data_IF_498158469873
#
_entry.id   IF_498158469873
#
_cell.length_a   1.000
_cell.length_b   1.000
_cell.length_c   1.000
_cell.angle_alpha   90.00
_cell.angle_beta   90.00
_cell.angle_gamma   90.00
#
_symmetry.space_group_name_H-M   'P 1'
#
loop_
_entity.id
_entity.type
_entity.pdbx_description
1 polymer ?
#
# COMPACT_ATOMS: atom_id res chain seq x y z
N UNK A 1 16.78 5.18 -5.76
CA UNK A 1 16.30 6.02 -6.64
C UNK A 1 17.87 6.20 -7.46
N UNK A 2 19.04 6.15 -6.33
CA UNK A 2 20.34 5.91 -7.14
C UNK A 2 20.58 4.95 -7.48
N UNK A 3 20.45 3.58 -7.74
CA UNK A 3 20.86 2.16 -8.20
C UNK A 3 20.11 2.27 -9.69
N UNK A 4 18.34 3.36 -9.83
CA UNK A 4 18.37 3.29 -11.36
C UNK A 4 18.61 4.34 -12.40
N UNK A 5 19.32 5.29 -11.58
CA UNK A 5 19.79 6.48 -11.86
C UNK A 5 21.57 5.95 -12.82
N UNK A 6 21.88 5.29 -11.58
CA UNK A 6 23.45 4.26 -12.44
C UNK A 6 23.37 3.17 -13.44
N UNK A 7 22.28 2.34 -13.46
CA UNK A 7 21.95 1.90 -14.54
C UNK A 7 21.50 2.44 -16.37
N UNK A 8 21.02 3.73 -15.67
CA UNK A 8 20.43 4.65 -16.98
C UNK A 8 21.83 5.56 -17.42
N UNK A 9 23.09 5.51 -16.33
CA UNK A 9 24.06 6.21 -16.73
C UNK A 9 25.28 5.11 -17.26
N UNK A 10 24.88 3.88 -17.22
CA UNK A 10 25.80 2.94 -17.78
C UNK A 10 24.76 2.18 -18.81
N UNK A 11 24.02 2.43 -19.14
CA UNK A 11 23.30 2.13 -20.79
C UNK A 11 24.15 3.05 -21.41
N UNK A 12 23.87 4.55 -21.19
CA UNK A 12 24.02 5.43 -21.95
C UNK A 12 25.59 5.48 -22.40
N UNK A 13 26.73 4.85 -21.41
CA UNK A 13 27.84 4.87 -21.68
C UNK A 13 28.22 3.49 -22.34
N UNK A 14 27.78 2.35 -22.02
CA UNK A 14 27.97 1.09 -23.16
C UNK A 14 27.04 1.36 -24.73
N UNK A 15 26.42 2.59 -24.66
CA UNK A 15 25.44 2.46 -26.00
C UNK A 15 26.79 3.58 -26.64
N UNK A 16 27.72 4.56 -25.76
CA UNK A 16 28.61 5.49 -26.95
C UNK A 16 30.33 4.52 -26.19
N UNK A 17 30.39 3.55 -25.59
CA UNK A 17 31.84 2.89 -25.60
C UNK A 17 31.51 1.73 -26.72
N UNK A 18 30.48 1.49 -27.53
CA UNK A 18 30.07 0.47 -28.39
C UNK A 18 30.41 1.32 -30.18
N UNK A 19 30.47 2.30 -30.37
CA UNK A 19 31.67 2.75 -31.12
C UNK A 19 32.98 3.69 -31.11
N UNK A 20 33.59 3.22 -30.15
CA UNK A 20 34.84 3.90 -30.29
C UNK A 20 36.05 2.75 -29.75
N UNK A 21 35.67 1.68 -29.85
CA UNK A 21 37.04 0.47 -29.54
C UNK A 21 37.03 -0.34 -30.86
N UNK A 22 37.86 0.73 -31.34
CA UNK A 22 39.20 1.03 -32.36
C UNK A 22 40.83 0.48 -31.49
N UNK A 23 41.18 -0.53 -31.54
CA UNK A 23 42.38 -0.72 -31.26
C UNK A 23 43.20 0.11 -30.17
N UNK A 24 42.83 1.04 -29.48
CA UNK A 24 43.49 1.12 -28.09
C UNK A 24 43.29 0.95 -26.60
N UNK A 25 44.87 0.55 -25.69
CA UNK A 25 44.16 0.40 -24.80
C UNK A 25 43.50 0.71 -23.54
N UNK A 26 43.17 0.00 -22.43
CA UNK A 26 42.33 0.34 -22.04
C UNK A 26 42.42 1.43 -21.13
N UNK A 27 41.74 2.40 -19.76
CA UNK A 27 42.17 3.50 -19.42
C UNK A 27 42.11 3.09 -18.06
N UNK A 28 43.28 3.37 -17.51
CA UNK A 28 44.13 3.39 -15.79
C UNK A 28 42.64 3.97 -14.84
N UNK A 29 41.72 4.70 -15.05
CA UNK A 29 40.86 5.80 -14.41
C UNK A 29 39.70 4.43 -14.50
N UNK A 30 39.63 3.00 -15.12
CA UNK A 30 38.60 2.55 -15.51
C UNK A 30 38.74 1.43 -14.52
N UNK A 31 39.79 0.97 -14.42
CA UNK A 31 40.57 -0.33 -13.47
C UNK A 31 40.62 0.31 -11.55
N UNK A 32 40.86 1.85 -11.69
CA UNK A 32 40.71 2.49 -10.20
C UNK A 32 39.05 2.40 -9.85
N UNK A 33 38.00 2.60 -10.87
CA UNK A 33 36.63 2.11 -10.45
C UNK A 33 36.34 0.83 -10.07
N UNK A 34 36.73 -0.04 -10.79
CA UNK A 34 36.80 -1.40 -10.50
C UNK A 34 37.07 -2.22 -9.37
N UNK A 35 38.27 -1.78 -8.63
CA UNK A 35 39.03 -1.73 -7.18
C UNK A 35 38.89 -0.88 -6.21
N UNK A 36 37.79 0.44 -6.71
CA UNK A 36 37.08 0.75 -5.45
C UNK A 36 35.62 -0.08 -4.88
N UNK A 37 35.60 -0.31 -6.23
CA UNK A 37 34.02 -0.91 -6.15
C UNK A 37 34.08 -2.36 -5.85
N UNK A 38 35.06 -2.91 -5.60
CA UNK A 38 35.74 -4.46 -4.70
C UNK A 38 35.78 -3.89 -3.47
N UNK A 39 36.32 -2.64 -3.15
CA UNK A 39 36.78 -2.78 -1.45
C UNK A 39 34.94 -2.22 -0.59
N UNK A 40 34.51 -1.58 -1.33
CA UNK A 40 33.01 -1.25 -0.87
C UNK A 40 32.48 -2.50 -0.72
N UNK A 41 32.30 -3.21 -1.84
CA UNK A 41 31.73 -4.72 -1.83
C UNK A 41 31.89 -5.63 -0.74
N UNK A 42 33.20 -5.53 -0.70
CA UNK A 42 33.92 -6.27 0.48
C UNK A 42 33.13 -6.01 2.44
N UNK A 43 33.12 -4.35 2.14
CA UNK A 43 32.44 -3.68 3.32
C UNK A 43 31.22 -3.95 3.95
N UNK A 44 30.20 -3.91 2.73
CA UNK A 44 28.74 -4.49 3.08
C UNK A 44 29.05 -5.96 2.77
N UNK A 45 29.84 -6.85 2.41
CA UNK A 45 29.68 -8.22 3.16
C UNK A 45 29.93 -8.34 4.17
N UNK A 46 31.13 -8.05 4.83
CA UNK A 46 31.45 -8.07 6.29
C UNK A 46 30.33 -7.67 7.33
N UNK A 47 29.75 -6.55 6.92
CA UNK A 47 28.68 -6.16 7.73
C UNK A 47 27.60 -7.14 8.03
N UNK A 48 27.40 -8.31 6.76
CA UNK A 48 26.08 -9.06 7.14
C UNK A 48 27.04 -10.44 8.11
N UNK A 49 28.49 -10.14 8.32
CA UNK A 49 28.96 -11.45 8.67
C UNK A 49 28.64 -11.44 10.31
N UNK A 50 28.32 -10.32 11.22
CA UNK A 50 28.72 -10.11 12.26
C UNK A 50 26.52 -10.39 12.94
N UNK A 51 25.85 -10.61 12.23
CA UNK A 51 24.22 -10.88 12.82
C UNK A 51 24.30 -12.41 13.17
N UNK A 52 23.09 -13.17 13.63
CA UNK A 52 23.06 -14.42 13.07
C UNK A 52 21.62 -14.27 12.96
N UNK A 53 21.23 -13.51 12.22
CA UNK A 53 19.81 -13.78 11.61
C UNK A 53 20.12 -12.97 10.18
N UNK A 54 19.15 -14.48 9.24
CA UNK A 54 19.75 -14.65 8.04
C UNK A 54 19.70 -13.43 7.05
N UNK A 55 20.01 -13.78 6.40
CA UNK A 55 20.74 -13.10 4.62
C UNK A 55 20.15 -11.81 4.78
N UNK A 56 20.47 -10.57 4.89
CA UNK A 56 20.08 -9.49 4.86
C UNK A 56 19.74 -9.42 3.46
N UNK A 57 19.09 -8.00 3.17
CA UNK A 57 19.06 -7.51 1.78
C UNK A 57 19.63 -6.86 1.09
N UNK A 58 20.91 -6.12 2.20
CA UNK A 58 22.27 -5.72 1.62
C UNK A 58 23.21 -6.68 0.99
N UNK A 59 23.35 -8.25 2.02
CA UNK A 59 23.96 -9.03 1.60
C UNK A 59 23.37 -9.41 0.27
N UNK A 60 22.44 -9.76 0.31
CA UNK A 60 22.10 -10.13 -0.98
C UNK A 60 22.20 -9.45 -2.67
N UNK A 61 22.63 -7.84 -2.64
CA UNK A 61 22.84 -6.85 -3.27
C UNK A 61 23.51 -6.99 -3.55
N UNK A 62 25.01 -7.10 -2.72
CA UNK A 62 26.31 -6.97 -2.52
C UNK A 62 26.48 -8.75 -3.62
N UNK A 63 25.56 -9.38 -3.08
CA UNK A 63 26.08 -10.85 -3.97
C UNK A 63 26.15 -10.92 -5.63
N UNK A 64 25.01 -9.92 -5.89
CA UNK A 64 24.39 -9.38 -7.66
C UNK A 64 25.51 -8.52 -7.72
N UNK A 65 25.96 -7.52 -7.83
CA UNK A 65 27.18 -6.65 -7.86
C UNK A 65 28.53 -7.01 -7.98
N UNK A 66 28.62 -8.37 -7.56
CA UNK A 66 29.83 -9.30 -7.74
C UNK A 66 29.66 -9.98 -7.96
N UNK A 67 28.65 -10.57 -8.78
CA UNK A 67 28.75 -11.42 -10.18
C UNK A 67 28.97 -10.58 -11.56
N UNK A 68 28.21 -9.26 -11.35
CA UNK A 68 28.33 -8.28 -12.06
C UNK A 68 29.52 -7.99 -12.60
N UNK A 69 31.12 -7.48 -11.49
CA UNK A 69 32.09 -7.34 -11.49
C UNK A 69 32.91 -8.49 -12.08
N UNK A 70 32.68 -9.69 -11.49
CA UNK A 70 33.16 -11.04 -12.23
C UNK A 70 32.93 -11.11 -13.74
N UNK A 71 32.20 -11.10 -14.14
CA UNK A 71 31.30 -10.93 -15.75
C UNK A 71 32.40 -9.79 -16.27
N UNK A 72 32.20 -8.90 -15.84
CA UNK A 72 32.86 -7.67 -16.67
C UNK A 72 34.71 -7.65 -16.55
N UNK A 73 35.44 -8.86 -15.64
CA UNK A 73 37.20 -8.55 -15.27
C UNK A 73 36.97 -10.17 -16.38
N UNK A 74 36.29 -10.60 -16.35
CA UNK A 74 36.23 -12.23 -17.24
C UNK A 74 36.27 -11.75 -18.85
N UNK A 75 35.60 -10.60 -19.23
CA UNK A 75 35.72 -9.70 -20.71
C UNK A 75 36.85 -9.51 -21.10
N UNK A 76 37.36 -8.77 -20.05
CA UNK A 76 38.80 -8.38 -19.76
C UNK A 76 40.19 -8.79 -19.75
N UNK A 77 39.81 -10.28 -19.70
CA UNK A 77 40.96 -10.96 -19.49
C UNK A 77 41.74 -11.31 -20.53
N UNK A 78 41.08 -11.17 -21.92
CA UNK A 78 41.29 -12.22 -23.42
C UNK A 78 42.06 -10.64 -23.68
N UNK A 79 42.23 -9.49 -23.38
CA UNK A 79 43.10 -8.34 -24.32
C UNK A 79 43.96 -7.62 -23.49
N UNK A 80 44.81 -8.18 -22.46
CA UNK A 80 45.82 -7.67 -21.90
C UNK A 80 47.59 -7.74 -22.09
N UNK A 81 48.63 -6.40 -22.47
CA UNK A 81 49.92 -6.94 -23.34
C UNK A 81 51.19 -6.16 -21.72
N UNK A 82 50.26 -5.89 -20.51
CA UNK A 82 51.29 -5.47 -19.65
C UNK A 82 52.19 -6.63 -18.33
N UNK A 83 53.04 -6.54 -17.92
CA UNK A 83 53.57 -7.32 -16.81
C UNK A 83 52.92 -6.83 -15.39
N UNK A 84 52.91 -5.62 -15.21
CA UNK A 84 51.67 -5.36 -13.99
C UNK A 84 50.89 -5.53 -14.18
N UNK A 85 49.75 -5.55 -14.89
CA UNK A 85 48.49 -5.83 -14.45
C UNK A 85 48.10 -7.08 -14.89
N UNK A 86 49.39 -8.25 -15.55
CA UNK A 86 49.03 -9.62 -14.88
C UNK A 86 49.27 -9.99 -13.72
N UNK A 87 50.31 -9.06 -13.03
CA UNK A 87 50.79 -9.39 -11.69
C UNK A 87 49.18 -8.84 -10.56
N UNK A 88 48.87 -7.54 -11.33
CA UNK A 88 47.33 -7.15 -10.34
C UNK A 88 46.08 -8.48 -10.80
N UNK A 89 46.19 -8.80 -11.90
CA UNK A 89 45.14 -9.88 -11.83
C UNK A 89 45.46 -11.10 -11.21
N UNK A 90 46.81 -11.22 -11.02
CA UNK A 90 47.08 -12.59 -10.59
C UNK A 90 46.53 -12.35 -8.86
N UNK A 91 47.00 -11.24 -8.48
CA UNK A 91 46.50 -11.11 -6.84
C UNK A 91 44.86 -10.87 -6.60
N UNK A 92 44.15 -10.48 -7.60
CA UNK A 92 42.86 -10.31 -7.77
C UNK A 92 42.14 -12.32 -7.51
N UNK A 93 42.80 -12.62 -8.47
CA UNK A 93 42.34 -13.77 -8.55
C UNK A 93 42.89 -15.11 -7.60
N UNK A 94 43.78 -14.42 -6.67
CA UNK A 94 44.53 -15.26 -5.63
C UNK A 94 43.08 -14.76 -4.53
N UNK A 95 42.89 -13.73 -4.43
CA UNK A 95 42.03 -13.19 -3.40
C UNK A 95 40.74 -13.76 -3.92
N UNK A 96 39.83 -14.04 -4.78
CA UNK A 96 38.60 -14.53 -5.50
C UNK A 96 38.46 -15.82 -4.52
N UNK A 97 39.79 -16.98 -5.14
CA UNK A 97 40.22 -18.13 -4.43
C UNK A 97 40.06 -18.43 -2.99
N UNK A 98 40.65 -17.50 -2.42
CA UNK A 98 41.09 -17.95 -1.20
C UNK A 98 40.08 -17.32 -0.10
N UNK A 99 39.42 -16.21 -0.38
CA UNK A 99 38.34 -15.49 0.35
C UNK A 99 37.19 -15.74 0.11
N UNK A 100 36.59 -15.42 -1.06
CA UNK A 100 35.56 -15.63 -1.97
C UNK A 100 34.67 -16.94 -1.73
N UNK A 101 35.47 -18.19 -2.67
CA UNK A 101 35.54 -19.61 -2.65
C UNK A 101 35.02 -20.12 -1.57
N UNK A 102 35.57 -20.07 -0.37
CA UNK A 102 35.36 -21.09 1.03
C UNK A 102 34.01 -20.88 1.28
N UNK A 103 34.01 -18.84 1.05
CA UNK A 103 32.29 -18.89 1.86
C UNK A 103 31.78 -19.05 0.95
N UNK A 104 30.88 -19.02 -0.08
CA UNK A 104 30.33 -19.60 -1.19
C UNK A 104 29.98 -20.98 -0.89
N UNK A 105 31.25 -22.06 -0.62
CA UNK A 105 31.40 -23.18 -0.12
C UNK A 105 30.34 -23.59 1.38
N UNK A 106 30.89 -22.76 2.10
CA UNK A 106 30.37 -22.66 3.52
C UNK A 106 28.39 -22.34 3.40
N UNK A 107 28.05 -21.11 2.29
CA UNK A 107 26.82 -20.59 2.05
C UNK A 107 26.22 -21.84 1.53
N UNK A 108 26.73 -22.69 0.53
CA UNK A 108 26.06 -24.14 0.06
C UNK A 108 25.97 -25.14 0.75
N UNK A 109 26.63 -25.57 2.07
CA UNK A 109 26.56 -26.37 2.62
C UNK A 109 25.26 -25.56 3.56
N UNK A 110 25.27 -24.42 4.24
CA UNK A 110 23.84 -24.08 4.82
C UNK A 110 22.60 -24.64 4.21
N UNK A 111 22.58 -23.85 3.33
CA UNK A 111 21.49 -24.10 2.29
C UNK A 111 21.07 -25.75 1.85
N UNK A 112 22.23 -26.88 1.65
CA UNK A 112 21.80 -28.01 2.14
C UNK A 112 21.41 -28.58 3.05
N UNK A 113 22.03 -28.08 4.44
CA UNK A 113 21.25 -28.67 5.79
C UNK A 113 19.97 -27.90 5.23
N UNK A 114 19.73 -27.09 5.23
CA UNK A 114 18.31 -26.29 5.90
C UNK A 114 17.56 -27.22 4.41
N UNK A 115 17.41 -27.35 3.40
CA UNK A 115 16.65 -28.06 2.56
C UNK A 115 16.73 -29.83 3.22
N UNK A 116 17.82 -30.19 3.52
CA UNK A 116 17.01 -31.79 4.33
C UNK A 116 16.50 -31.24 6.14
N UNK A 117 16.98 -30.49 6.41
CA UNK A 117 15.75 -30.30 7.74
C UNK A 117 14.34 -30.14 7.05
N UNK A 118 14.15 -29.10 6.30
CA UNK A 118 12.50 -29.31 5.48
C UNK A 118 12.25 -30.15 5.00
N UNK A 119 13.24 -31.24 4.35
CA UNK A 119 12.42 -32.48 4.23
C UNK A 119 12.40 -33.55 5.05
N UNK A 120 13.17 -33.33 6.30
CA UNK A 120 12.31 -34.13 7.60
C UNK A 120 11.25 -33.64 8.22
N UNK A 121 11.15 -32.25 8.07
CA UNK A 121 9.43 -31.84 8.64
C UNK A 121 8.62 -32.22 7.51
N UNK A 122 8.77 -32.36 6.28
CA UNK A 122 7.45 -32.87 5.56
C UNK A 122 7.28 -34.35 6.01
N UNK A 123 8.57 -34.98 5.94
CA UNK A 123 8.34 -36.58 6.11
C UNK A 123 7.16 -36.31 7.36
N UNK A 124 7.91 -35.59 8.65
CA UNK A 124 7.27 -35.51 10.07
C UNK A 124 5.77 -35.48 9.74
N UNK A 125 5.59 -34.63 8.86
CA UNK A 125 3.76 -34.07 8.91
C UNK A 125 2.64 -35.35 7.79
N UNK A 126 4.10 -36.29 6.92
CA UNK A 126 3.75 -36.95 6.33
C UNK A 126 3.26 -38.17 6.71
N UNK A 127 3.80 -38.62 8.23
CA UNK A 127 3.64 -39.18 9.36
C UNK A 127 2.47 -39.31 10.06
N UNK A 128 2.32 -37.74 10.90
CA UNK A 128 0.79 -37.38 11.25
C UNK A 128 -0.05 -37.35 10.81
N UNK A 129 -0.24 -36.80 9.17
CA UNK A 129 -0.98 -37.33 8.72
C UNK A 129 -1.68 -38.64 8.46
N UNK A 130 -0.51 -39.67 8.09
CA UNK A 130 -0.63 -41.06 8.09
C UNK A 130 -1.17 -42.11 9.52
N UNK A 131 -1.06 -41.62 10.33
CA UNK A 131 -1.49 -42.12 11.75
C UNK A 131 -2.92 -42.07 12.06
N UNK A 132 -3.90 -40.88 11.19
CA UNK A 132 -5.23 -41.00 11.69
C UNK A 132 -6.31 -41.81 10.14
N UNK A 133 -5.57 -42.94 9.77
CA UNK A 133 -5.97 -43.61 9.00
C UNK A 133 -6.15 -45.05 9.37
N UNK A 134 -7.12 -45.33 10.06
CA UNK A 134 -7.73 -46.87 10.40
C UNK A 134 -9.31 -47.01 10.66
N UNK A 135 -9.86 -46.07 10.07
CA UNK A 135 -11.22 -46.45 10.22
C UNK A 135 -11.84 -46.05 8.52
N UNK A 136 -12.21 -46.29 7.70
CA UNK A 136 -12.91 -46.22 6.38
C UNK A 136 -14.54 -45.78 7.01
N UNK A 137 -14.07 -44.68 7.12
CA UNK A 137 -15.43 -44.02 7.19
C UNK A 137 -15.45 -42.50 5.81
N UNK A 138 -16.14 -42.79 4.96
CA UNK A 138 -16.12 -41.74 3.69
C UNK A 138 -15.66 -40.60 3.83
N UNK A 139 -14.88 -39.94 3.41
CA UNK A 139 -13.82 -38.56 3.73
C UNK A 139 -14.58 -37.38 4.00
N UNK A 140 -14.69 -37.10 4.90
CA UNK A 140 -15.78 -35.51 5.03
C UNK A 140 -14.76 -34.54 3.86
N UNK A 141 -15.85 -34.42 3.08
CA UNK A 141 -15.42 -33.15 2.09
C UNK A 141 -14.42 -31.94 3.25
N UNK A 142 -13.04 -32.21 2.97
CA UNK A 142 -12.45 -31.21 3.52
C UNK A 142 -13.11 -29.46 3.75
N UNK A 143 -13.64 -29.15 4.89
CA UNK A 143 -14.42 -28.06 5.66
C UNK A 143 -13.79 -26.84 4.27
N UNK A 144 -14.72 -26.06 3.30
CA UNK A 144 -14.45 -25.87 2.33
C UNK A 144 -14.03 -24.17 3.18
N UNK A 145 -12.51 -23.81 3.11
CA UNK A 145 -12.31 -22.54 3.26
C UNK A 145 -12.95 -21.32 2.76
N UNK A 146 -13.79 -20.93 3.07
CA UNK A 146 -14.94 -19.85 2.21
C UNK A 146 -14.71 -18.79 3.09
N UNK A 147 -14.25 -18.43 3.76
CA UNK A 147 -13.60 -16.84 4.34
C UNK A 147 -12.54 -17.04 5.13
N UNK A 148 -11.93 -15.68 4.99
CA UNK A 148 -10.95 -15.33 6.38
C UNK A 148 -11.26 -16.07 8.14
N UNK A 149 -12.41 -15.73 8.15
CA UNK A 149 -13.26 -15.96 9.27
C UNK A 149 -12.76 -17.38 9.89
N UNK A 150 -13.60 -18.29 8.61
CA UNK A 150 -13.13 -19.63 8.34
C UNK A 150 -11.71 -20.15 8.83
N UNK A 151 -11.06 -19.42 8.00
CA UNK A 151 -9.43 -20.09 8.03
C UNK A 151 -9.10 -19.27 9.45
N UNK A 152 -9.29 -18.33 10.16
CA UNK A 152 -8.78 -18.20 11.47
C UNK A 152 -9.23 -18.96 12.23
N UNK A 153 -10.69 -19.26 11.93
CA UNK A 153 -11.67 -20.19 13.22
C UNK A 153 -11.03 -21.57 13.36
N UNK A 154 -10.59 -22.24 11.88
CA UNK A 154 -9.77 -23.33 12.43
C UNK A 154 -7.91 -23.37 12.46
N UNK A 155 -7.89 -22.20 12.40
CA UNK A 155 -6.27 -21.95 12.50
C UNK A 155 -6.24 -21.09 13.12
N UNK A 156 -6.29 -20.63 14.37
CA UNK A 156 -6.32 -19.21 14.99
C UNK A 156 -4.68 -18.51 15.35
N UNK A 157 -3.69 -19.43 15.08
CA UNK A 157 -2.41 -19.01 14.48
C UNK A 157 -1.62 -18.44 13.61
N UNK A 158 -2.93 -18.33 12.28
CA UNK A 158 -2.62 -17.95 10.60
C UNK A 158 -2.13 -16.57 10.58
N UNK A 159 -1.25 -16.29 10.04
CA UNK A 159 -0.96 -14.48 10.77
C UNK A 159 -1.73 -13.97 9.10
N UNK A 160 -1.91 -12.69 9.27
CA UNK A 160 -2.17 -12.11 7.80
C UNK A 160 -1.41 -11.93 7.02
N UNK A 161 -1.88 -12.51 5.47
CA UNK A 161 -1.42 -12.27 4.07
C UNK A 161 -2.54 -12.92 3.09
N UNK A 162 -1.83 -13.34 2.37
CA UNK A 162 -2.55 -13.75 1.00
C UNK A 162 -3.19 -15.36 0.93
N UNK A 163 -4.23 -15.33 0.60
CA UNK A 163 -5.39 -16.93 1.04
C UNK A 163 -5.89 -17.34 0.16
N UNK A 164 -5.62 -18.44 -0.48
CA UNK A 164 -6.73 -19.06 -1.28
C UNK A 164 -7.84 -19.80 -1.05
N UNK A 165 -9.12 -18.79 -0.73
CA UNK A 165 -10.60 -18.93 -0.87
C UNK A 165 -11.36 -19.86 -1.89
N UNK A 166 -11.78 -21.10 -1.09
CA UNK A 166 -12.58 -21.51 -1.88
C UNK A 166 -14.37 -21.03 -1.77
N UNK A 167 -15.28 -20.68 -2.68
CA UNK A 167 -16.49 -20.15 -2.93
C UNK A 167 -17.30 -21.21 -3.52
N UNK A 168 -18.19 -21.09 -3.17
CA UNK A 168 -19.83 -22.17 -2.79
C UNK A 168 -19.83 -23.15 -4.43
N UNK A 169 -18.94 -22.27 -5.45
CA UNK A 169 -18.91 -23.10 -6.81
C UNK A 169 -17.79 -23.21 -7.04
N UNK A 170 -17.01 -23.46 -5.96
CA UNK A 170 -15.81 -24.57 -6.21
C UNK A 170 -14.72 -23.23 -6.90
N UNK A 171 -14.66 -22.22 -7.25
CA UNK A 171 -13.53 -21.47 -7.87
C UNK A 171 -12.92 -20.94 -6.72
N UNK A 172 -11.61 -20.96 -7.03
CA UNK A 172 -10.51 -20.44 -6.11
C UNK A 172 -9.94 -18.87 -6.19
N UNK A 173 -10.09 -17.98 -5.22
CA UNK A 173 -9.74 -16.52 -4.84
C UNK A 173 -8.38 -16.40 -3.97
N UNK A 174 -7.41 -15.31 -4.70
CA UNK A 174 -6.64 -15.17 -4.08
C UNK A 174 -7.04 -13.80 -3.22
N UNK A 175 -6.85 -14.06 -2.11
CA UNK A 175 -7.24 -12.65 -0.95
C UNK A 175 -6.95 -12.56 -0.03
N UNK A 176 -6.40 -11.19 0.50
CA UNK A 176 -5.53 -10.86 1.56
C UNK A 176 -6.60 -11.07 2.49
N UNK A 177 -6.59 -11.56 3.59
CA UNK A 177 -6.54 -12.03 5.11
C UNK A 177 -5.82 -11.28 6.39
N UNK A 178 -6.68 -10.43 7.17
CA UNK A 178 -6.09 -9.49 8.12
C UNK A 178 -6.63 -10.52 9.00
N UNK A 179 -5.78 -11.02 9.86
CA UNK A 179 -6.09 -12.01 10.81
C UNK A 179 -5.70 -11.40 12.32
N UNK A 180 -4.86 -10.46 12.33
CA UNK A 180 -5.16 -9.87 13.56
C UNK A 180 -6.26 -8.63 13.97
N UNK A 181 -5.81 -8.18 15.51
CA UNK A 181 -7.52 -7.66 15.51
C UNK A 181 -7.53 -6.66 14.33
N UNK A 182 -8.51 -5.93 13.99
CA UNK A 182 -8.94 -4.66 13.13
C UNK A 182 -10.25 -3.70 13.35
N UNK A 183 -10.37 -2.88 13.29
CA UNK A 183 -11.28 -1.95 14.11
C UNK A 183 -12.18 -2.24 15.65
N UNK A 184 -10.86 -2.69 16.29
CA UNK A 184 -11.11 -3.48 17.81
C UNK A 184 -12.10 -4.21 17.76
N UNK A 185 -12.11 -5.29 16.28
CA UNK A 185 -12.39 -6.57 16.23
C UNK A 185 -11.55 -7.46 16.02
N UNK A 186 -12.10 -8.86 16.62
CA UNK A 186 -11.24 -9.95 16.16
C UNK A 186 -10.90 -9.81 14.80
N UNK A 187 -9.30 -11.03 14.28
CA UNK A 187 -9.58 -11.03 13.07
C UNK A 187 -9.80 -11.60 11.86
N UNK A 188 -9.89 -12.00 10.80
CA UNK A 188 -10.60 -13.10 9.77
C UNK A 188 -11.11 -11.71 8.83
N UNK A 189 -10.68 -10.90 8.46
CA UNK A 189 -11.27 -9.69 7.66
C UNK A 189 -10.45 -9.78 6.25
N UNK A 190 -11.44 -10.01 5.66
CA UNK A 190 -11.01 -9.97 4.12
C UNK A 190 -11.13 -8.21 3.43
N UNK A 191 -9.79 -8.46 2.87
CA UNK A 191 -9.50 -6.87 1.96
C UNK A 191 -10.73 -7.24 1.49
N UNK A 192 -11.08 -6.38 0.82
CA UNK A 192 -11.86 -5.91 -0.80
C UNK A 192 -11.40 -4.88 -1.77
N UNK A 193 -10.55 -3.85 -0.80
CA UNK A 193 -10.53 -2.85 -1.89
C UNK A 193 -8.90 -1.96 -0.88
N UNK A 194 -8.27 -1.76 -1.69
CA UNK A 194 -6.62 -0.97 -1.99
C UNK A 194 -6.40 0.01 -2.13
N UNK A 195 -6.07 1.30 -1.80
CA UNK A 195 -5.32 2.05 -2.81
C UNK A 195 -4.21 3.22 -1.70
N UNK A 196 -2.93 2.75 -2.62
CA UNK A 196 -1.73 3.78 -1.77
C UNK A 196 -0.83 4.22 -2.47
N UNK A 197 -1.42 5.44 -2.35
CA UNK A 197 -0.77 6.65 -3.73
C UNK A 197 0.70 6.87 -2.84
N UNK A 198 0.72 6.59 -1.97
CA UNK A 198 2.60 6.34 -1.86
C UNK A 198 3.29 5.36 -2.28
N UNK A 199 3.21 4.49 -3.01
CA UNK A 199 3.89 3.92 -3.88
C UNK A 199 3.97 4.10 -5.10
N UNK A 200 4.79 4.56 -5.43
CA UNK A 200 5.57 5.50 -6.88
C UNK A 200 4.75 4.96 -8.15
N UNK A 201 4.21 3.52 -7.66
CA UNK A 201 4.05 2.51 -9.01
C UNK A 201 2.26 2.00 -8.77
N UNK A 202 1.33 2.83 -7.81
CA UNK A 202 0.08 2.62 -8.02
C UNK A 202 -1.05 3.96 -8.81
N UNK A 203 -1.48 3.55 -9.55
CA UNK A 203 -2.38 4.22 -10.11
C UNK A 203 -3.60 4.55 -9.65
N UNK A 204 -4.59 5.66 -10.34
CA UNK A 204 -5.54 6.24 -9.78
C UNK A 204 -6.45 5.16 -10.87
N UNK A 205 -7.27 4.81 -10.12
CA UNK A 205 -8.44 4.24 -10.97
C UNK A 205 -8.96 4.94 -12.23
N UNK A 206 -9.66 3.94 -13.48
CA UNK A 206 -9.56 4.47 -14.55
C UNK A 206 -10.62 5.66 -14.44
N UNK A 207 -11.57 5.50 -13.97
CA UNK A 207 -12.35 6.94 -14.20
C UNK A 207 -12.15 8.39 -12.59
N UNK A 208 -11.07 8.03 -11.85
CA UNK A 208 -10.79 9.16 -11.18
C UNK A 208 -9.44 10.04 -12.14
N UNK A 209 -9.30 11.35 -11.58
CA UNK A 209 -8.17 11.92 -12.42
C UNK A 209 -7.06 11.74 -11.16
N UNK A 210 -5.98 12.19 -11.68
CA UNK A 210 -4.53 12.31 -10.96
C UNK A 210 -4.64 13.43 -10.42
N UNK A 211 -4.06 13.44 -9.18
CA UNK A 211 -3.62 14.58 -8.42
C UNK A 211 -2.05 14.69 -8.02
N UNK A 212 -0.83 15.16 -8.46
CA UNK A 212 0.40 15.73 -7.86
C UNK A 212 0.64 16.70 -7.65
N UNK A 213 0.53 16.89 -5.78
CA UNK A 213 1.35 18.89 -5.91
C UNK A 213 2.01 18.21 -4.52
N UNK A 214 2.99 19.16 -3.97
CA UNK A 214 3.90 19.09 -3.01
C UNK A 214 4.73 17.72 -2.82
N UNK A 215 4.71 16.85 -3.64
CA UNK A 215 5.32 15.47 -3.20
C UNK A 215 4.01 14.69 -2.74
N UNK A 216 2.73 14.81 -2.44
CA UNK A 216 1.84 14.18 -2.89
C UNK A 216 0.78 13.73 -3.94
N UNK A 217 0.60 12.49 -3.86
CA UNK A 217 -0.19 12.12 -4.98
C UNK A 217 -1.67 11.44 -4.84
N UNK A 218 -2.40 12.00 -5.58
CA UNK A 218 -4.01 11.25 -5.02
C UNK A 218 -4.89 11.21 -6.02
N UNK A 219 -5.94 10.71 -5.88
CA UNK A 219 -7.13 10.60 -7.28
C UNK A 219 -8.69 11.64 -6.56
N UNK A 220 -8.77 12.56 -7.44
CA UNK A 220 -10.38 12.43 -7.40
C UNK A 220 -10.80 13.18 -8.77
N UNK A 221 -11.93 13.29 -8.69
CA UNK A 221 -13.47 13.78 -9.75
C UNK A 221 -12.55 13.81 -11.01
N UNK A 222 -13.33 13.31 -12.03
CA UNK A 222 -12.86 13.70 -13.44
C UNK A 222 -13.56 15.66 -13.40
N UNK A 223 -13.04 16.14 -14.33
CA UNK A 223 -12.92 17.72 -14.91
C UNK A 223 -14.30 17.93 -14.84
N UNK A 224 -15.25 18.84 -14.42
CA UNK A 224 -16.32 19.01 -14.17
C UNK A 224 -16.87 20.17 -13.35
N UNK A 225 -17.96 21.33 -14.43
CA UNK A 225 -18.15 22.57 -14.20
C UNK A 225 -19.31 22.84 -13.56
N UNK A 226 -19.72 21.12 -12.75
CA UNK A 226 -21.17 21.43 -11.53
C UNK A 226 -20.73 20.79 -10.36
N UNK A 227 -21.92 20.13 -9.62
CA UNK A 227 -21.38 19.83 -8.50
C UNK A 227 -21.79 18.04 -9.49
N UNK A 228 -20.94 17.27 -9.33
CA UNK A 228 -20.86 15.73 -9.17
C UNK A 228 -20.56 14.94 -8.64
N UNK A 229 -20.44 13.43 -8.73
CA UNK A 229 -19.82 12.32 -7.97
C UNK A 229 -19.23 11.64 -9.16
N UNK A 230 -17.98 10.70 -8.60
CA UNK A 230 -17.41 9.21 -9.11
C UNK A 230 -17.24 8.42 -8.23
N UNK A 231 -17.76 7.09 -8.84
CA UNK A 231 -17.68 5.85 -8.07
C UNK A 231 -16.83 4.70 -8.41
N UNK A 232 -16.39 3.61 -7.67
CA UNK A 232 -16.40 2.69 -8.08
C UNK A 232 -16.40 1.55 -6.78
N UNK A 233 -17.02 0.46 -7.80
CA UNK A 233 -17.55 -0.64 -7.39
C UNK A 233 -16.23 -1.67 -6.90
N UNK A 234 -16.17 -2.78 -5.63
CA UNK A 234 -16.09 -3.36 -4.88
C UNK A 234 -16.64 -4.27 -5.21
N UNK A 235 -16.06 -6.06 -5.71
CA UNK A 235 -17.06 -6.72 -5.76
C UNK A 235 -16.98 -7.50 -4.98
N UNK A 236 -17.92 -8.12 -3.75
CA UNK A 236 -18.41 -8.76 -2.86
C UNK A 236 -17.59 -9.89 -3.08
N UNK A 237 -17.70 -10.47 -4.31
CA UNK A 237 -17.99 -12.04 -4.79
C UNK A 237 -18.33 -13.15 -3.99
N UNK A 238 -19.56 -13.07 -3.92
CA UNK A 238 -20.80 -13.85 -3.23
C UNK A 238 -20.18 -13.96 -2.22
N UNK A 239 -19.34 -13.45 -1.28
CA UNK A 239 -18.88 -13.79 0.46
C UNK A 239 -19.96 -12.58 0.98
N UNK A 240 -20.96 -13.80 1.65
CA UNK A 240 -22.11 -12.74 3.07
C UNK A 240 -21.03 -12.34 3.79
N UNK A 241 -20.99 -11.24 3.92
CA UNK A 241 -20.82 -9.92 5.48
C UNK A 241 -21.73 -9.48 6.07
N UNK A 242 -21.58 -9.08 7.14
CA UNK A 242 -22.62 -8.31 8.27
C UNK A 242 -21.68 -7.35 8.61
N UNK A 243 -20.24 -7.19 9.09
CA UNK A 243 -19.27 -6.28 9.59
C UNK A 243 -18.29 -5.84 7.77
N UNK A 244 -18.38 -4.25 7.81
CA UNK A 244 -17.73 -3.36 7.31
C UNK A 244 -16.42 -2.62 8.40
N UNK A 245 -14.82 -2.70 7.80
CA UNK A 245 -14.11 -2.01 8.76
C UNK A 245 -13.34 -1.53 7.56
N UNK A 246 -12.85 -0.23 7.74
CA UNK A 246 -12.11 0.53 6.61
C UNK A 246 -11.04 1.74 7.20
N UNK A 247 -10.31 2.08 6.33
CA UNK A 247 -10.07 3.12 6.46
C UNK A 247 -9.81 4.04 5.02
N UNK A 248 -9.75 5.65 5.16
CA UNK A 248 -9.53 6.54 3.85
C UNK A 248 -9.25 7.63 4.31
N UNK A 249 -7.59 7.88 4.06
CA UNK A 249 -7.17 9.21 4.00
C UNK A 249 -7.06 9.94 2.52
N UNK A 250 -7.90 11.45 2.36
CA UNK A 250 -7.90 12.50 1.33
C UNK A 250 -7.60 13.24 1.73
N UNK A 251 -7.30 14.25 0.42
CA UNK A 251 -6.87 15.72 0.41
C UNK A 251 -8.02 16.67 0.50
N UNK A 252 -8.13 17.88 1.50
CA UNK A 252 -8.77 19.43 0.71
C UNK A 252 -8.09 19.73 -0.90
N UNK A 253 -9.13 20.06 -1.59
CA UNK A 253 -8.74 20.45 -2.32
C UNK A 253 -9.67 22.57 -2.52
N UNK A 254 -9.13 23.49 -2.20
CA UNK A 254 -9.96 24.71 -2.35
C UNK A 254 -10.70 24.72 -1.42
N UNK A 255 -12.00 24.99 -1.13
CA UNK A 255 -13.03 25.17 -0.67
C UNK A 255 -14.26 24.09 -0.72
N UNK A 256 -13.99 23.21 0.37
CA UNK A 256 -15.07 22.39 0.44
C UNK A 256 -15.99 22.56 1.01
N UNK A 257 -17.66 22.30 1.39
CA UNK A 257 -18.51 22.69 1.84
C UNK A 257 -18.97 21.42 3.01
N UNK A 258 -18.48 20.45 3.43
CA UNK A 258 -18.28 19.28 3.60
C UNK A 258 -20.02 19.08 4.09
N UNK A 259 -21.36 19.39 4.74
CA UNK A 259 -22.72 19.12 4.52
C UNK A 259 -23.29 19.63 4.42
N UNK A 260 -22.77 20.47 3.84
CA UNK A 260 -23.96 21.95 3.26
C UNK A 260 -25.03 21.72 1.87
N UNK A 261 -24.56 20.61 1.50
CA UNK A 261 -25.54 20.58 -0.07
C UNK A 261 -26.91 19.65 1.02
N UNK A 262 -26.89 18.94 1.80
CA UNK A 262 -27.92 18.17 2.38
C UNK A 262 -28.64 19.18 2.80
N UNK A 263 -28.15 20.82 3.37
CA UNK A 263 -29.58 21.42 4.00
C UNK A 263 -30.27 22.03 2.62
N UNK A 264 -29.72 21.99 1.06
CA UNK A 264 -30.14 22.28 0.22
C UNK A 264 -31.20 21.13 -0.84
N UNK A 265 -31.23 19.48 -0.01
CA UNK A 265 -32.16 18.78 -0.49
C UNK A 265 -31.44 17.40 -1.22
N UNK A 266 -30.00 17.44 -0.74
CA UNK A 266 -29.49 16.07 -1.33
C UNK A 266 -30.01 14.88 -0.44
N UNK A 267 -30.08 13.74 -0.81
CA UNK A 267 -30.05 12.74 -1.61
C UNK A 267 -29.40 11.16 -1.10
N UNK A 268 -29.35 10.53 -1.06
CA UNK A 268 -28.24 9.10 -1.32
C UNK A 268 -28.11 9.26 -2.42
N UNK A 269 -28.37 9.02 -3.06
CA UNK A 269 -27.77 9.20 -4.85
C UNK A 269 -27.78 10.31 -5.29
N UNK A 270 -27.40 11.37 -4.59
CA UNK A 270 -27.25 12.96 -5.15
C UNK A 270 -25.57 13.01 -4.67
N UNK A 271 -24.62 14.17 -5.09
CA UNK A 271 -23.30 14.26 -4.44
C UNK A 271 -24.04 15.36 -3.08
N UNK A 272 -24.08 14.37 -2.27
CA UNK A 272 -24.94 15.09 -0.85
C UNK A 272 -24.38 15.89 0.45
N UNK A 273 -23.06 15.54 0.11
CA UNK A 273 -21.67 16.18 0.75
C UNK A 273 -20.24 16.31 0.03
N UNK A 274 -19.48 16.85 0.59
CA UNK A 274 -18.01 17.03 0.12
C UNK A 274 -17.39 16.06 0.50
N UNK A 275 -16.73 15.10 -0.42
CA UNK A 275 -15.79 13.85 0.29
C UNK A 275 -16.37 12.90 -0.26
N UNK A 276 -16.33 11.42 0.90
CA UNK A 276 -16.32 9.92 0.51
C UNK A 276 -17.80 9.48 0.93
N UNK A 277 -19.05 9.49 -0.03
CA UNK A 277 -19.64 8.36 0.09
C UNK A 277 -19.63 6.80 -0.09
N UNK A 278 -19.68 5.94 1.54
CA UNK A 278 -19.63 4.34 1.00
C UNK A 278 -21.11 3.79 1.39
N UNK A 279 -21.32 2.90 0.30
CA UNK A 279 -22.70 2.08 0.30
C UNK A 279 -22.54 0.86 -0.37
N UNK A 280 -23.89 -0.03 -0.26
CA UNK A 280 -24.37 -1.03 -0.56
C UNK A 280 -25.23 -0.96 -1.23
N UNK A 281 -25.77 -2.31 -2.23
CA UNK A 281 -26.54 -2.79 -2.28
C UNK A 281 -28.13 -1.51 -3.37
N UNK A 282 -28.85 -2.54 -4.14
CA UNK A 282 -29.63 -1.78 -5.19
C UNK A 282 -31.48 -1.79 -3.93
N UNK A 283 -31.92 -1.04 -3.89
CA UNK A 283 -31.47 0.26 -3.45
C UNK A 283 -30.43 0.71 -2.97
N UNK A 284 -29.65 2.00 -2.89
CA UNK A 284 -28.48 2.17 -2.32
C UNK A 284 -28.52 2.47 -0.21
N UNK A 285 -27.73 1.94 0.05
CA UNK A 285 -28.18 1.74 1.58
C UNK A 285 -26.32 2.89 2.18
N UNK A 286 -26.86 2.96 3.34
CA UNK A 286 -25.55 3.96 3.52
C UNK A 286 -24.40 3.14 4.46
N UNK A 287 -23.23 3.11 4.34
CA UNK A 287 -22.22 2.72 5.23
C UNK A 287 -21.46 3.35 6.22
N UNK A 288 -20.55 4.61 5.67
CA UNK A 288 -20.06 5.43 6.35
C UNK A 288 -19.69 6.79 5.21
N UNK A 289 -19.87 7.58 6.05
CA UNK A 289 -19.63 9.02 5.06
C UNK A 289 -18.16 9.83 5.55
N UNK A 290 -17.09 9.96 4.88
CA UNK A 290 -16.24 11.45 5.14
C UNK A 290 -16.41 12.10 4.14
N UNK A 291 -16.22 13.47 5.42
CA UNK A 291 -16.93 14.88 4.75
C UNK A 291 -15.68 15.65 5.11
N UNK A 292 -15.62 16.45 4.17
CA UNK A 292 -14.15 17.33 4.40
C UNK A 292 -15.17 18.69 4.37
N UNK A 293 -14.79 19.63 5.80
CA UNK A 293 -14.74 20.53 6.05
C UNK A 293 -13.97 21.99 5.14
N UNK A 294 -14.82 23.08 5.22
CA UNK A 294 -14.16 23.65 4.60
C UNK A 294 -13.02 24.68 5.33
N UNK A 295 -12.84 24.73 6.35
CA UNK A 295 -11.97 25.29 7.27
C UNK A 295 -11.71 24.51 9.06
N UNK A 296 -10.60 24.04 9.49
CA UNK A 296 -10.63 23.83 10.69
C UNK A 296 -10.22 24.95 11.89
N UNK A 297 -10.31 25.96 11.80
CA UNK A 297 -9.97 27.33 12.71
C UNK A 297 -10.87 28.30 12.41
N UNK A 298 -11.41 28.34 10.99
CA UNK A 298 -12.68 29.13 10.37
C UNK A 298 -14.48 28.90 11.09
N UNK A 299 -14.62 29.89 10.45
CA UNK A 299 -16.30 30.05 10.82
C UNK A 299 -16.99 29.20 9.96
N UNK A 300 -16.56 28.33 9.35
CA UNK A 300 -16.95 27.62 7.65
C UNK A 300 -16.29 25.93 7.95
N UNK A 301 -15.99 25.55 9.00
CA UNK A 301 -15.80 24.19 9.17
C UNK A 301 -17.11 23.35 8.68
N UNK A 302 -18.17 23.47 8.59
CA UNK A 302 -19.52 23.24 7.66
C UNK A 302 -19.33 21.72 8.09
N UNK A 303 -18.60 21.28 9.31
CA UNK A 303 -18.53 19.77 9.85
C UNK A 303 -19.50 19.85 10.62
N UNK A 304 -20.58 18.89 10.73
CA UNK A 304 -21.98 18.47 11.92
C UNK A 304 -21.37 18.13 12.87
N UNK A 305 -20.08 17.54 13.44
CA UNK A 305 -19.74 17.38 14.71
C UNK A 305 -18.63 18.73 15.16
N UNK A 306 -18.52 19.66 14.04
CA UNK A 306 -17.95 20.86 14.70
C UNK A 306 -18.33 22.12 15.32
N UNK A 307 -17.97 22.47 16.34
CA UNK A 307 -18.42 23.86 17.02
C UNK A 307 -18.59 24.86 16.62
N UNK A 308 -19.97 25.41 17.10
CA UNK A 308 -20.71 26.11 16.46
C UNK A 308 -20.28 27.75 16.75
N UNK A 309 -19.59 28.59 15.70
CA UNK A 309 -18.79 29.77 15.64
C UNK A 309 -20.47 31.10 16.09
N UNK A 310 -20.18 31.59 16.92
CA UNK A 310 -21.05 33.11 16.88
C UNK A 310 -21.18 34.10 16.19
N UNK A 311 -20.33 34.32 14.66
CA UNK A 311 -20.84 35.39 13.68
C UNK A 311 -21.00 34.18 12.90
N UNK A 312 -21.57 32.97 12.42
CA UNK A 312 -22.05 32.36 11.58
C UNK A 312 -23.53 32.05 11.95
N UNK A 313 -24.58 33.04 12.03
CA UNK A 313 -26.12 32.37 12.33
C UNK A 313 -26.44 30.76 11.89
N UNK A 314 -25.36 29.91 12.28
CA UNK A 314 -25.08 28.80 11.48
C UNK A 314 -26.13 27.98 11.50
N UNK A 315 -27.34 27.77 11.12
CA UNK A 315 -28.00 26.37 10.85
C UNK A 315 -27.00 25.35 11.29
N UNK A 316 -27.48 24.52 12.67
CA UNK A 316 -26.74 23.67 12.73
C UNK A 316 -26.52 22.44 11.74
N UNK A 317 -25.53 22.74 11.21
CA UNK A 317 -24.86 21.79 10.23
C UNK A 317 -25.02 20.41 10.51
N UNK A 318 -26.16 19.38 9.95
CA UNK A 318 -26.44 18.05 10.58
C UNK A 318 -26.35 16.82 9.13
N UNK A 319 -25.32 15.83 9.88
CA UNK A 319 -25.59 15.06 8.74
C UNK A 319 -26.69 14.83 8.03
N UNK A 320 -27.24 13.99 6.77
CA UNK A 320 -28.88 13.67 6.34
C UNK A 320 -28.77 12.30 7.68
N UNK A 321 -29.95 12.27 7.03
CA UNK A 321 -30.82 11.16 8.60
C UNK A 321 -30.11 10.15 8.33
N UNK A 322 -29.98 9.77 6.75
CA UNK A 322 -29.37 7.75 6.33
C UNK A 322 -28.18 8.08 6.97
N UNK A 323 -27.54 9.13 7.20
CA UNK A 323 -26.28 9.01 7.56
C UNK A 323 -25.83 8.25 9.15
N UNK A 324 -26.58 9.47 9.68
CA UNK A 324 -26.72 9.32 11.23
C UNK A 324 -25.64 9.52 12.05
N UNK A 325 -24.61 9.52 12.58
CA UNK A 325 -23.62 9.39 13.65
C UNK A 325 -22.22 8.58 12.65
N UNK A 326 -22.56 7.91 11.56
CA UNK A 326 -21.92 6.83 10.72
C UNK A 326 -20.80 7.99 9.79
N UNK A 327 -20.20 8.71 10.43
CA UNK A 327 -19.39 9.54 9.51
C UNK A 327 -18.37 10.37 10.68
N UNK A 328 -17.01 10.63 9.67
CA UNK A 328 -16.09 11.83 9.95
C UNK A 328 -15.80 12.71 9.64
N UNK A 329 -15.74 14.11 10.16
CA UNK A 329 -15.34 14.96 9.34
C UNK A 329 -14.26 15.94 9.90
N UNK A 330 -13.55 16.84 8.52
CA UNK A 330 -12.39 17.21 9.07
C UNK A 330 -11.71 18.28 7.94
N UNK A 331 -11.45 19.29 8.00
CA UNK A 331 -10.46 20.36 6.87
C UNK A 331 -9.26 20.10 6.94
N UNK A 332 -8.80 19.88 6.07
CA UNK A 332 -6.96 20.12 5.82
C UNK A 332 -6.64 21.36 5.37
N UNK A 333 -7.39 22.76 5.61
CA UNK A 333 -7.18 24.02 5.89
C UNK A 333 -7.53 24.05 6.92
N UNK A 334 -6.12 24.78 8.03
CA UNK A 334 -6.26 25.15 9.02
C UNK A 334 -6.21 26.73 9.43
N UNK A 335 -6.43 27.26 8.47
CA UNK A 335 -6.66 29.18 8.03
C UNK A 335 -8.07 29.30 8.76
N UNK A 336 -8.41 30.12 9.01
CA UNK A 336 -9.68 31.26 9.82
C UNK A 336 -10.43 31.91 8.15
N UNK A 337 -9.55 31.97 7.21
CA UNK A 337 -10.47 32.30 6.08
C UNK A 337 -10.63 31.33 5.37
N UNK A 338 -11.18 31.84 3.84
CA UNK A 338 -11.74 31.11 2.79
C UNK A 338 -10.73 30.47 1.57
N UNK A 339 -10.13 29.03 2.04
CA UNK A 339 -9.33 28.65 1.20
C UNK A 339 -9.43 28.13 -0.50
N UNK A 340 -9.44 29.80 -0.81
CA UNK A 340 -9.66 29.86 -2.46
C UNK A 340 -8.25 29.40 -3.57
N UNK A 341 -7.17 28.91 -3.04
CA UNK A 341 -6.09 28.69 -3.39
C UNK A 341 -5.95 27.50 -4.27
N UNK A 342 -5.64 27.05 -5.75
CA UNK A 342 -5.94 26.41 -6.32
C UNK A 342 -5.18 25.19 -5.76
N UNK A 343 -5.16 24.59 -4.25
CA UNK A 343 -3.94 23.79 -4.32
C UNK A 343 -4.66 22.96 -3.20
N UNK A 344 -4.16 21.35 -3.07
CA UNK A 344 -4.26 20.44 -2.58
C UNK A 344 -3.57 20.42 -1.59
N UNK A 345 -4.41 20.74 -0.24
CA UNK A 345 -3.54 20.89 1.73
C UNK A 345 -3.46 19.85 2.19
N UNK A 346 -1.62 19.85 1.55
CA UNK A 346 -0.81 18.62 1.81
C UNK A 346 -0.52 18.31 3.07
N UNK A 347 -0.32 19.25 4.24
CA UNK A 347 0.20 19.45 5.14
C UNK A 347 -0.78 18.96 6.38
N UNK A 348 -1.80 18.63 6.02
CA UNK A 348 -2.81 18.56 6.86
C UNK A 348 -3.95 17.20 6.57
N UNK A 349 -3.54 16.01 5.59
CA UNK A 349 -4.38 14.81 5.44
C UNK A 349 -5.78 14.82 5.78
N UNK A 350 -7.11 14.95 5.07
CA UNK A 350 -8.19 14.39 6.04
C UNK A 350 -8.39 12.81 6.21
N UNK A 351 -9.46 13.20 7.56
CA UNK A 351 -9.48 11.84 8.50
C UNK A 351 -8.66 10.79 9.04
N UNK A 352 -7.29 11.57 9.15
CA UNK A 352 -6.20 10.89 10.12
C UNK A 352 -6.56 10.85 11.44
N UNK A 353 -7.03 12.38 11.90
CA UNK A 353 -7.24 12.96 13.49
C UNK A 353 -6.23 13.18 14.11
N UNK A 354 -5.59 13.87 13.10
CA UNK A 354 -4.55 15.05 13.61
C UNK A 354 -4.72 16.22 12.51
N UNK A 355 -3.68 17.58 13.04
CA UNK A 355 -3.90 18.71 12.74
C UNK A 355 -5.12 19.41 13.03
N UNK A 356 -6.57 18.82 13.29
CA UNK A 356 -7.88 19.17 13.38
C UNK A 356 -7.89 20.30 14.64
N UNK A 357 -8.43 21.55 13.57
CA UNK A 357 -8.40 22.75 14.12
C UNK A 357 -9.54 22.69 15.25
N UNK A 358 -9.79 24.01 16.05
CA UNK A 358 -10.45 24.40 16.96
C UNK A 358 -11.61 24.15 16.53
N UNK A 359 -12.39 24.83 15.79
CA UNK A 359 -13.98 24.23 15.34
C UNK A 359 -14.32 22.64 14.78
N UNK A 360 -13.20 21.48 14.60
CA UNK A 360 -13.11 20.87 14.69
C UNK A 360 -12.49 19.49 15.78
N UNK A 361 -12.57 20.25 16.74
CA UNK A 361 -12.08 19.45 17.98
C UNK A 361 -12.68 18.23 18.31
N UNK A 362 -13.92 18.51 18.25
CA UNK A 362 -15.29 17.06 18.62
C UNK A 362 -15.15 16.10 17.21
N UNK A 363 -14.99 16.69 16.00
CA UNK A 363 -14.90 15.81 15.15
C UNK A 363 -13.38 14.82 15.32
N UNK A 364 -12.35 14.90 15.82
CA UNK A 364 -10.87 14.43 15.87
C UNK A 364 -11.16 13.18 17.04
N UNK A 365 -12.18 13.10 18.25
CA UNK A 365 -11.95 12.69 19.25
C UNK A 365 -12.49 11.28 19.18
N UNK A 366 -12.84 10.82 17.39
CA UNK A 366 -13.84 9.27 17.62
C UNK A 366 -12.41 8.35 18.03
N UNK A 367 -13.04 7.39 19.11
CA UNK A 367 -11.48 6.77 19.61
C UNK A 367 -11.07 5.42 17.95
N UNK A 368 -11.84 5.17 16.99
CA UNK A 368 -11.33 4.54 15.85
C UNK A 368 -10.53 5.07 15.28
N UNK A 369 -10.41 6.64 14.76
CA UNK A 369 -10.31 7.00 13.71
C UNK A 369 -8.53 6.99 13.74
N UNK A 370 -7.99 6.33 12.30
CA UNK A 370 -8.62 6.98 11.29
C UNK A 370 -9.36 5.49 10.38
N UNK A 371 -9.53 4.46 10.95
CA UNK A 371 -10.44 3.59 11.20
C UNK A 371 -11.99 3.59 11.25
N UNK A 372 -12.85 3.04 9.80
CA UNK A 372 -14.14 3.20 11.03
C UNK A 372 -14.53 1.76 11.12
N UNK A 373 -15.92 1.64 11.83
CA UNK A 373 -16.02 0.05 11.63
C UNK A 373 -18.11 0.29 11.71
N UNK A 374 -18.76 -0.46 11.04
CA UNK A 374 -20.09 -0.74 10.87
C UNK A 374 -20.51 -2.03 10.89
N UNK A 375 -21.63 -2.65 11.57
CA UNK A 375 -21.74 -3.61 12.01
C UNK A 375 -23.70 -3.50 11.24
N UNK A 376 -24.05 -4.69 10.51
CA UNK A 376 -24.78 -4.66 10.30
C UNK A 376 -25.90 -5.79 10.99
N UNK A 377 -27.61 -5.75 11.16
CA UNK A 377 -28.39 -6.62 12.06
C UNK A 377 -28.53 -7.68 10.67
N UNK A 378 -28.59 -7.77 9.60
CA UNK A 378 -28.18 -8.81 8.61
C UNK A 378 -26.79 -9.04 8.12
N UNK A 379 -26.81 -10.29 7.19
CA UNK A 379 -25.50 -10.20 5.76
C UNK A 379 -26.19 -10.22 4.70
N UNK A 380 -25.52 -9.28 3.88
CA UNK A 380 -25.83 -9.36 2.25
C UNK A 380 -24.20 -9.94 1.28
N UNK A 381 -24.59 -9.92 0.19
CA UNK A 381 -23.45 -10.03 -0.74
C UNK A 381 -23.03 -8.90 -1.67
N UNK A 382 -24.12 -8.01 -1.02
CA UNK A 382 -24.10 -6.44 -2.04
C UNK A 382 -22.44 -6.00 -2.38
N UNK A 383 -22.04 -5.61 -3.73
CA UNK A 383 -20.91 -4.85 -4.13
C UNK A 383 -21.10 -3.36 -2.76
N UNK A 384 -19.78 -2.80 -2.32
CA UNK A 384 -19.66 -1.83 -1.80
C UNK A 384 -19.26 -0.75 -3.00
N UNK A 385 -20.24 0.30 -2.95
CA UNK A 385 -19.71 1.15 -3.95
C UNK A 385 -18.79 2.55 -2.72
N UNK A 386 -17.95 2.91 -3.57
CA UNK A 386 -17.19 4.60 -2.82
C UNK A 386 -17.20 5.26 -3.98
N UNK A 387 -17.93 6.35 -3.59
CA UNK A 387 -18.01 7.17 -4.45
C UNK A 387 -17.00 8.54 -3.82
N UNK A 388 -16.57 9.45 -4.86
CA UNK A 388 -16.22 10.69 -3.86
C UNK A 388 -17.09 11.84 -4.60
N UNK A 389 -17.86 12.78 -4.00
CA UNK A 389 -18.69 13.55 -4.19
C UNK A 389 -18.35 14.89 -3.40
N UNK A 390 -18.54 16.03 -4.66
CA UNK A 390 -18.87 17.07 -3.95
C UNK A 390 -20.08 17.85 -4.70
N UNK A 391 -20.54 19.16 -4.71
CA UNK A 391 -21.55 19.72 -4.77
C UNK A 391 -21.09 21.04 -5.62
N UNK A 392 -19.99 21.44 -5.57
CA UNK A 392 -19.78 22.11 -6.65
C UNK A 392 -18.66 21.48 -7.65
N UNK A 393 -18.69 22.49 -9.43
CA UNK A 393 -17.44 22.07 -10.02
C UNK A 393 -16.31 21.95 -9.46
N UNK A 394 -15.07 21.20 -10.20
CA UNK A 394 -14.12 20.53 -9.69
C UNK A 394 -12.81 22.16 -9.82
N UNK A 395 -13.36 23.02 -10.12
CA UNK A 395 -12.18 24.26 -10.88
C UNK A 395 -12.50 24.55 -9.17
N UNK A 396 -13.63 24.76 -8.25
CA UNK A 396 -14.02 25.56 -7.25
C UNK A 396 -13.78 24.63 -5.90
N UNK A 397 -13.92 23.04 -5.69
CA UNK A 397 -13.52 22.05 -4.73
C UNK A 397 -13.41 20.70 -5.23
N UNK A 398 -12.45 20.08 -4.52
CA UNK A 398 -12.30 18.43 -4.88
C UNK A 398 -11.91 17.88 -3.73
N UNK A 399 -11.61 16.46 -2.98
CA UNK A 399 -11.66 15.33 -2.15
C UNK A 399 -11.08 14.33 -2.91
N UNK A 400 -9.64 14.79 -2.95
CA UNK A 400 -8.85 14.06 -3.62
C UNK A 400 -8.63 12.50 -2.80
N UNK A 401 -8.22 11.71 -3.02
CA UNK A 401 -8.20 9.66 -1.94
C UNK A 401 -6.63 9.77 -2.20
N UNK A 402 -5.70 9.64 -1.34
CA UNK A 402 -4.17 9.05 -1.64
C UNK A 402 -4.05 7.63 -1.25
N UNK A 403 -5.46 7.40 0.53
CA UNK A 403 -4.98 6.11 0.69
C UNK A 403 -6.81 5.30 1.08
N UNK A 404 -6.80 4.01 0.83
CA UNK A 404 -7.91 3.71 1.23
C UNK A 404 -7.61 2.02 1.56
N UNK A 405 -8.50 1.21 2.16
CA UNK A 405 -8.79 0.20 2.75
C UNK A 405 -9.90 -0.08 3.09
N UNK A 406 -10.27 -1.37 2.55
CA UNK A 406 -11.61 -1.79 2.59
C UNK A 406 -12.05 -3.11 2.70
N UNK A 407 -12.13 -3.52 4.03
CA UNK A 407 -12.47 -4.88 4.94
C UNK A 407 -13.71 -5.72 4.93
N UNK A 408 -14.56 -6.76 4.91
CA UNK A 408 -15.42 -6.94 5.28
C UNK A 408 -15.42 -8.36 5.63
N UNK A 409 -16.10 -8.72 6.48
CA UNK A 409 -16.35 -9.84 7.65
C UNK A 409 -17.38 -10.29 7.93
#
# INVERSE_FOLDING_TARGET
MYSILLVLCITSYSSSASNTLDGTCVNPTTLSFIENSLTNISDQLKGSSCSSDGATTEGLTGLLQLALVKELAKDYKDKSCDKEERNLLNRINASIANKIEPQLASLQSQVSSLSSDLNKLSRLLAKHVNVTLDDEEEAPSSPLLSSCDAILSKWPNSPSGYYNITDVNGHTHDVYCHMETLCGKGGGWRRIASLNMTDPNEKCPTQFRFYSQDGVRACGRPVTNSGSYVGITFPSRDIKYSQVCGKVIGYQFKFTDGSYRHQTGGNINSPYTDGISLTYGSPRKHIWTLMSGATGNGSYSRCPCGTPKPQSAQESWSAPSFVGSHYYCEAGYEGSLTPWDPKIYTSDPLWDGKGCGSSETNCCQRTLIPWFYRSFTHSTTDNIEMRICCDEGTSDEDVPVGEYEIYIK
#
